data_IF_170695901810
#
_entry.id   IF_170695901810
#
_cell.length_a   1.000
_cell.length_b   1.000
_cell.length_c   1.000
_cell.angle_alpha   90.00
_cell.angle_beta   90.00
_cell.angle_gamma   90.00
#
_symmetry.space_group_name_H-M   'P 1'
#
loop_
_entity.id
_entity.type
_entity.pdbx_description
1 polymer ?
#
# COMPACT_ATOMS: atom_id res chain seq x y z
N UNK A 1 -1.24 12.43 -9.80
CA UNK A 1 -0.25 10.78 -10.07
C UNK A 1 -0.81 10.46 -8.37
N UNK A 2 -1.15 8.77 -8.51
CA UNK A 2 -1.63 7.97 -8.00
C UNK A 2 -1.48 6.86 -7.51
N UNK A 3 -0.86 6.10 -6.38
CA UNK A 3 -0.07 4.60 -6.38
C UNK A 3 -1.25 3.94 -5.92
N UNK A 4 -1.62 2.85 -5.94
CA UNK A 4 -2.38 2.21 -5.90
C UNK A 4 -1.86 0.54 -5.14
N UNK A 5 -2.40 0.11 -3.67
CA UNK A 5 -2.29 -1.34 -3.34
C UNK A 5 -3.60 -2.23 -3.78
N UNK A 6 -2.86 -3.49 -4.22
CA UNK A 6 -4.06 -4.63 -4.06
C UNK A 6 -3.58 -5.68 -3.23
N UNK A 7 -4.19 -5.66 -2.12
CA UNK A 7 -3.68 -6.68 -0.93
C UNK A 7 -4.50 -8.32 -1.02
N UNK A 8 -3.69 -9.14 -1.04
CA UNK A 8 -4.21 -10.61 -0.61
C UNK A 8 -3.85 -10.80 0.67
N UNK A 9 -4.92 -11.52 1.45
CA UNK A 9 -4.63 -11.90 3.00
C UNK A 9 -4.25 -13.19 3.32
N UNK A 10 -3.69 -13.71 4.20
CA UNK A 10 -3.52 -14.73 4.67
C UNK A 10 -4.27 -15.30 5.92
N UNK A 11 -4.91 -16.46 6.49
CA UNK A 11 -5.53 -17.20 7.33
C UNK A 11 -4.38 -17.00 8.53
N UNK A 12 -2.82 -17.70 7.91
CA UNK A 12 -1.97 -17.31 9.04
C UNK A 12 -1.09 -15.97 9.39
N UNK A 13 -1.65 -15.30 8.17
CA UNK A 13 -1.12 -13.68 8.65
C UNK A 13 -1.84 -12.36 9.61
N UNK A 14 -1.39 -11.27 9.33
CA UNK A 14 -1.92 -10.39 9.73
C UNK A 14 -3.41 -10.00 9.52
N UNK A 15 -4.37 -9.72 10.55
CA UNK A 15 -5.59 -9.28 10.31
C UNK A 15 -5.51 -8.24 8.86
N UNK A 16 -6.49 -8.10 8.17
CA UNK A 16 -6.75 -6.85 6.93
C UNK A 16 -6.79 -5.60 7.95
N UNK A 17 -7.95 -5.75 9.35
CA UNK A 17 -7.63 -4.27 9.95
C UNK A 17 -6.44 -3.63 10.41
N UNK A 18 -5.49 -4.12 10.80
CA UNK A 18 -4.11 -3.80 11.30
C UNK A 18 -3.57 -3.96 9.96
N UNK A 19 -3.61 -4.15 9.31
CA UNK A 19 -2.82 -3.72 8.05
C UNK A 19 -3.23 -2.57 7.35
N UNK A 20 -4.28 -2.62 7.12
CA UNK A 20 -5.12 -1.22 6.70
C UNK A 20 -4.90 -0.07 7.78
N UNK A 21 -4.83 -0.20 9.25
CA UNK A 21 -3.96 0.99 10.17
C UNK A 21 -2.92 1.32 9.97
N UNK A 22 -2.10 0.15 9.78
CA UNK A 22 -0.66 0.65 8.87
C UNK A 22 -0.32 1.13 7.82
N UNK A 23 -0.68 1.06 6.96
CA UNK A 23 -1.32 1.61 5.42
C UNK A 23 -1.55 2.79 5.28
N UNK A 24 -2.88 3.44 6.41
CA UNK A 24 -3.12 4.85 6.57
C UNK A 24 -2.06 5.79 7.43
N UNK A 25 -1.49 5.06 8.69
CA UNK A 25 -0.55 5.18 8.58
C UNK A 25 0.54 6.05 7.74
N UNK A 26 1.11 5.43 6.49
CA UNK A 26 1.70 5.84 5.97
C UNK A 26 1.11 7.05 5.17
N UNK A 27 0.35 7.11 5.25
CA UNK A 27 -0.63 7.83 4.25
C UNK A 27 -1.42 7.64 2.71
N UNK A 28 -1.44 6.11 3.13
CA UNK A 28 -2.52 5.35 2.37
C UNK A 28 -4.03 5.36 2.72
N UNK A 29 -5.09 5.40 1.62
CA UNK A 29 -6.45 5.30 1.76
C UNK A 29 -7.19 4.51 1.31
N UNK A 30 -8.23 3.58 2.00
CA UNK A 30 -8.55 2.55 1.69
C UNK A 30 -9.78 2.95 0.76
N UNK A 31 -10.19 2.07 0.17
CA UNK A 31 -11.22 2.31 -1.50
C UNK A 31 -11.63 1.34 -1.78
N UNK A 32 -13.14 1.51 -2.02
CA UNK A 32 -13.80 0.53 -3.00
C UNK A 32 -13.37 0.24 -4.38
N UNK A 33 -13.59 -0.71 -5.00
CA UNK A 33 -13.29 -0.91 -6.14
C UNK A 33 -12.74 -2.11 -6.89
N UNK A 34 -11.45 -1.77 -7.85
CA UNK A 34 -10.68 -3.00 -8.66
C UNK A 34 -9.10 -2.53 -7.71
N UNK A 35 -8.93 -1.48 -6.90
CA UNK A 35 -7.47 -1.54 -5.87
C UNK A 35 -7.67 -1.30 -4.40
N UNK A 36 -7.44 -1.73 -3.66
CA UNK A 36 -7.57 -1.68 -2.00
C UNK A 36 -7.24 -0.42 -1.37
N UNK A 37 -6.18 -0.11 -1.44
CA UNK A 37 -5.45 0.90 -1.13
C UNK A 37 -5.39 2.19 -1.94
N UNK A 38 -5.03 3.72 -1.95
CA UNK A 38 -4.46 4.38 -3.01
C UNK A 38 -3.61 5.55 -1.65
N UNK A 39 -2.40 5.99 -2.58
CA UNK A 39 -1.36 7.01 -2.09
C UNK A 39 -1.83 8.18 -3.01
N UNK A 40 -2.73 8.86 -2.38
CA UNK A 40 -2.60 10.43 -3.71
C UNK A 40 -1.34 11.46 -3.38
N UNK A 41 -0.32 11.58 -4.51
CA UNK A 41 0.63 12.67 -4.58
C UNK A 41 0.10 13.73 -4.83
N UNK A 42 -0.82 14.05 -5.29
CA UNK A 42 -1.47 15.28 -5.62
C UNK A 42 -0.53 15.83 -6.75
N UNK A 43 0.02 15.65 -7.07
CA UNK A 43 1.45 16.36 -8.20
C UNK A 43 2.15 14.93 -9.04
N UNK A 44 2.94 15.61 -9.99
CA UNK A 44 3.88 14.71 -10.48
C UNK A 44 5.02 14.21 -9.65
N UNK A 45 5.30 13.28 -8.86
CA UNK A 45 6.63 12.97 -8.44
C UNK A 45 7.82 12.54 -9.32
N UNK A 46 8.62 12.87 -8.45
CA UNK A 46 10.40 12.05 -9.33
C UNK A 46 10.01 10.50 -9.11
N UNK A 47 10.75 9.49 -10.30
CA UNK A 47 10.32 7.72 -9.61
C UNK A 47 11.36 7.76 -8.58
N UNK A 48 12.73 8.28 -7.76
CA UNK A 48 13.13 7.92 -6.73
C UNK A 48 12.20 7.99 -5.85
N UNK A 49 11.01 8.53 -6.02
CA UNK A 49 10.26 8.87 -4.74
C UNK A 49 9.13 8.14 -4.52
N UNK A 50 8.93 7.45 -5.47
CA UNK A 50 7.42 6.52 -6.04
C UNK A 50 8.13 5.36 -5.64
N UNK A 51 10.11 5.07 -5.44
CA UNK A 51 10.73 3.93 -5.13
C UNK A 51 10.76 3.92 -3.59
N UNK A 52 11.08 5.09 -3.10
CA UNK A 52 11.28 5.37 -1.69
C UNK A 52 9.55 4.79 -0.78
N UNK A 53 8.93 4.95 -1.55
CA UNK A 53 7.43 4.46 -1.32
C UNK A 53 6.92 3.34 -0.97
N UNK A 54 7.16 2.53 -2.32
CA UNK A 54 7.42 0.96 -2.28
C UNK A 54 8.33 0.49 -1.76
N UNK A 55 9.23 0.81 -0.90
CA UNK A 55 10.35 0.27 -0.13
C UNK A 55 9.60 0.50 1.38
N UNK A 56 9.48 1.06 1.18
CA UNK A 56 8.60 1.61 2.67
C UNK A 56 7.22 0.72 3.24
N UNK A 57 6.62 0.27 1.88
CA UNK A 57 5.53 -0.15 1.69
C UNK A 57 5.49 -1.72 2.13
N UNK A 58 7.24 -2.03 1.66
CA UNK A 58 7.75 -3.47 1.42
C UNK A 58 8.04 -3.86 3.23
N UNK A 59 8.34 -2.87 3.67
CA UNK A 59 8.83 -2.94 5.15
C UNK A 59 7.92 -2.50 5.82
N UNK A 60 6.62 -2.26 6.00
CA UNK A 60 5.57 -2.02 6.89
C UNK A 60 4.84 -3.51 6.28
N UNK A 61 4.95 -4.02 5.68
CA UNK A 61 4.11 -5.34 5.37
C UNK A 61 4.74 -6.52 5.56
N UNK A 62 6.75 -6.12 5.51
CA UNK A 62 6.94 -7.32 6.61
C UNK A 62 6.93 -7.93 7.39
N UNK A 63 6.83 -9.81 7.33
CA UNK A 63 6.17 -10.56 8.42
C UNK A 63 4.87 -10.73 8.59
N UNK A 64 3.97 -10.14 7.94
CA UNK A 64 2.57 -9.61 8.20
C UNK A 64 1.83 -11.22 7.08
N UNK A 65 2.41 -11.41 6.32
CA UNK A 65 2.10 -12.57 5.57
C UNK A 65 0.87 -12.29 4.92
N UNK A 66 1.30 -11.12 4.33
CA UNK A 66 0.66 -10.49 3.01
C UNK A 66 0.92 -10.26 1.71
N UNK A 67 0.44 -10.49 0.37
CA UNK A 67 0.73 -10.17 -0.97
C UNK A 67 0.27 -9.47 -1.46
N UNK A 68 1.22 -8.47 -2.17
CA UNK A 68 0.55 -7.03 -2.41
C UNK A 68 1.34 -6.79 -3.71
N UNK A 69 0.46 -6.18 -4.66
CA UNK A 69 0.84 -5.20 -6.37
C UNK A 69 0.69 -4.05 -6.12
N UNK A 70 1.67 -3.29 -6.36
CA UNK A 70 1.48 -2.07 -6.35
C UNK A 70 1.46 -1.42 -7.62
N UNK A 71 1.03 -0.06 -7.87
CA UNK A 71 1.00 -0.11 -9.40
C UNK A 71 0.88 1.75 -9.00
N UNK A 72 1.72 2.86 -10.30
CA UNK A 72 1.53 3.99 -10.14
C UNK A 72 1.11 4.37 -11.28
N UNK A 73 0.03 5.46 -11.22
CA UNK A 73 -0.42 5.83 -12.59
C UNK A 73 -0.84 7.27 -12.58
#
# INVERSE_FOLDING_TARGET
MKTYLTLWFSSEGTEPTKVAERLQGMGFKPITGQYDHVYDWKDTVALHQILKLCTSVHQTLKGMHVLYKIETV
#
